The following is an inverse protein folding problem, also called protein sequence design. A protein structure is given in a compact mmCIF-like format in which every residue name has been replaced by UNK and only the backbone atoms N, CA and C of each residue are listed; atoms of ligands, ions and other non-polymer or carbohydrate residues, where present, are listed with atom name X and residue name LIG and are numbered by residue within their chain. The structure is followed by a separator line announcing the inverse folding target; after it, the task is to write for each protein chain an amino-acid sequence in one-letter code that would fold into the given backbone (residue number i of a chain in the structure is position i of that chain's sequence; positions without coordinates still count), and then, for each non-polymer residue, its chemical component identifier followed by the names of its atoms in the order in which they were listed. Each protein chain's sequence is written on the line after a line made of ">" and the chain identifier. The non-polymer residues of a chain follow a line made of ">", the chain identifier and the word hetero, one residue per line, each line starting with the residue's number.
data_IF_369106784355
#
_entry.id   IF_369106784355
#
_cell.length_a   1.000
_cell.length_b   1.000
_cell.length_c   1.000
_cell.angle_alpha   90.00
_cell.angle_beta   90.00
_cell.angle_gamma   90.00
#
_symmetry.space_group_name_H-M   'P 1'
#
loop_
_entity.id
_entity.type
_entity.pdbx_description
1 polymer ?
#
# COMPACT_ATOMS: atom_id res chain seq x y z
N UNK A 1 -73.64 -69.12 25.88
CA UNK A 1 -72.70 -69.58 25.26
C UNK A 1 -71.52 -68.89 25.04
N UNK A 2 -70.58 -68.42 25.42
CA UNK A 2 -69.31 -69.34 26.45
C UNK A 2 -68.54 -67.66 26.76
N UNK A 3 -68.35 -67.50 28.25
CA UNK A 3 -67.68 -67.42 28.99
C UNK A 3 -65.82 -67.28 28.48
N UNK A 4 -65.27 -66.08 28.90
CA UNK A 4 -64.04 -66.80 29.99
C UNK A 4 -62.62 -66.06 29.39
N UNK A 5 -61.57 -65.19 28.78
CA UNK A 5 -61.24 -64.94 30.46
C UNK A 5 -60.17 -63.71 30.44
N UNK A 6 -59.79 -63.48 31.73
CA UNK A 6 -59.01 -62.08 31.69
C UNK A 6 -57.25 -62.85 31.52
N UNK A 7 -56.37 -62.04 30.65
CA UNK A 7 -55.45 -61.53 31.30
C UNK A 7 -54.62 -59.75 30.83
N UNK A 8 -55.01 -59.58 32.94
CA UNK A 8 -53.59 -58.77 33.30
C UNK A 8 -53.06 -58.06 32.66
N UNK A 9 -53.07 -57.15 32.42
CA UNK A 9 -51.28 -56.23 31.65
C UNK A 9 -51.59 -54.72 33.04
N UNK A 10 -50.77 -54.91 33.65
CA UNK A 10 -50.25 -53.52 34.68
C UNK A 10 -50.68 -51.99 34.27
N UNK A 11 -50.74 -51.51 34.52
CA UNK A 11 -50.92 -50.00 34.31
C UNK A 11 -49.28 -49.38 35.41
N UNK A 12 -48.47 -49.07 34.64
CA UNK A 12 -47.36 -48.38 35.31
C UNK A 12 -47.03 -46.90 34.53
N UNK A 13 -46.81 -46.24 35.47
CA UNK A 13 -47.25 -44.52 34.93
C UNK A 13 -45.76 -44.34 33.75
N UNK A 14 -46.09 -43.48 33.28
CA UNK A 14 -45.49 -42.15 31.94
C UNK A 14 -44.49 -41.77 32.85
N UNK A 15 -42.88 -42.38 33.48
CA UNK A 15 -42.18 -41.37 34.09
C UNK A 15 -40.94 -41.29 32.83
N UNK A 16 -40.77 -40.01 32.36
CA UNK A 16 -40.05 -39.73 31.37
C UNK A 16 -38.68 -39.67 31.85
N UNK A 17 -37.83 -40.30 31.90
CA UNK A 17 -36.49 -40.96 31.59
C UNK A 17 -35.87 -39.43 31.33
N UNK A 18 -35.34 -38.74 32.49
CA UNK A 18 -33.73 -38.26 32.08
C UNK A 18 -33.02 -38.80 31.37
N UNK A 19 -32.90 -38.60 30.23
CA UNK A 19 -31.54 -38.53 29.48
C UNK A 19 -30.66 -37.40 30.15
N UNK A 20 -29.00 -37.88 30.19
CA UNK A 20 -28.00 -36.83 30.81
C UNK A 20 -26.91 -36.92 29.12
N UNK A 21 -27.35 -35.47 28.84
CA UNK A 21 -26.58 -35.66 27.52
C UNK A 21 -25.39 -33.96 28.54
N UNK A 22 -24.25 -34.63 29.45
CA UNK A 22 -23.41 -33.80 29.57
C UNK A 22 -23.03 -33.30 28.39
N UNK A 23 -23.07 -32.10 27.62
CA UNK A 23 -22.71 -31.43 26.30
C UNK A 23 -22.42 -30.12 26.30
N UNK A 24 -21.07 -29.63 26.26
CA UNK A 24 -20.24 -28.34 25.99
C UNK A 24 -21.43 -26.85 26.72
N UNK A 25 -20.70 -26.98 27.64
CA UNK A 25 -19.98 -25.04 28.18
C UNK A 25 -20.26 -24.66 26.80
N UNK A 26 -20.88 -23.70 26.34
CA UNK A 26 -20.49 -22.34 25.69
C UNK A 26 -19.28 -21.78 25.99
N UNK A 27 -18.16 -22.34 25.13
CA UNK A 27 -17.26 -21.00 25.33
C UNK A 27 -17.50 -20.00 24.33
N UNK A 28 -18.31 -19.15 24.73
CA UNK A 28 -17.77 -17.45 24.08
C UNK A 28 -16.74 -17.55 23.59
N UNK A 29 -16.60 -18.18 21.77
CA UNK A 29 -15.30 -17.45 20.90
C UNK A 29 -14.54 -15.81 21.67
N UNK A 30 -14.52 -15.58 22.68
CA UNK A 30 -13.14 -14.75 22.73
C UNK A 30 -12.65 -14.45 21.48
N UNK A 31 -13.22 -13.55 20.72
CA UNK A 31 -12.38 -13.17 19.48
C UNK A 31 -11.02 -13.16 19.71
N UNK A 32 -10.21 -14.06 19.70
CA UNK A 32 -8.95 -14.32 19.45
C UNK A 32 -8.42 -13.54 19.01
N UNK A 33 -8.26 -12.24 18.98
CA UNK A 33 -7.49 -11.09 18.45
C UNK A 33 -6.14 -11.72 17.45
N UNK A 34 -6.31 -12.62 16.41
CA UNK A 34 -5.37 -12.68 15.81
C UNK A 34 -4.94 -11.24 14.92
N UNK A 35 -3.72 -10.52 15.03
CA UNK A 35 -2.95 -9.46 14.41
C UNK A 35 -3.83 -9.74 12.93
N UNK A 36 -4.39 -9.22 11.79
CA UNK A 36 -4.52 -9.19 10.52
C UNK A 36 -2.96 -8.84 9.41
N UNK A 37 -2.02 -9.98 9.51
CA UNK A 37 -0.87 -10.15 8.99
C UNK A 37 -0.98 -8.75 7.87
N UNK A 38 -2.21 -8.85 6.99
CA UNK A 38 -2.21 -8.06 6.07
C UNK A 38 -2.20 -6.62 6.37
N UNK A 39 -2.86 -6.10 7.40
CA UNK A 39 -2.79 -4.89 7.70
C UNK A 39 -1.34 -4.53 8.84
N UNK A 40 -0.82 -5.86 9.34
CA UNK A 40 0.92 -5.02 9.78
C UNK A 40 1.76 -5.03 8.93
N UNK A 41 1.23 -5.38 7.89
CA UNK A 41 2.57 -5.23 6.33
C UNK A 41 2.25 -3.84 6.25
N UNK A 42 0.69 -3.94 5.80
CA UNK A 42 0.42 -2.38 5.47
C UNK A 42 0.76 -1.03 6.20
N UNK A 43 0.76 -1.44 7.37
CA UNK A 43 1.74 -0.14 8.64
C UNK A 43 2.32 -0.29 8.34
N UNK A 44 3.59 -1.46 8.62
CA UNK A 44 4.99 -1.61 8.60
C UNK A 44 5.41 -0.73 7.32
N UNK A 45 4.81 -0.81 5.62
CA UNK A 45 4.25 -0.47 4.66
C UNK A 45 4.40 0.95 4.58
N UNK A 46 3.81 1.58 5.98
CA UNK A 46 3.42 3.11 5.73
C UNK A 46 4.46 3.65 6.96
N UNK A 47 4.72 2.90 7.53
CA UNK A 47 6.15 3.34 8.36
C UNK A 47 7.66 3.85 7.82
N UNK A 48 7.91 2.29 6.75
CA UNK A 48 8.84 2.72 5.75
C UNK A 48 8.89 3.81 4.92
N UNK A 49 7.50 4.24 4.43
CA UNK A 49 7.62 5.24 3.27
C UNK A 49 7.19 6.99 3.73
N UNK A 50 6.90 6.81 5.32
CA UNK A 50 6.89 8.07 5.72
C UNK A 50 8.08 8.38 6.47
N UNK A 51 8.85 7.63 7.39
CA UNK A 51 9.80 7.38 8.27
C UNK A 51 11.35 7.07 8.04
N UNK A 52 11.36 6.24 6.78
CA UNK A 52 12.74 5.92 6.61
C UNK A 52 13.33 7.00 5.31
N UNK A 53 14.44 6.94 5.72
CA UNK A 53 15.56 7.69 4.87
C UNK A 53 16.40 6.98 3.87
N UNK A 54 16.40 5.30 4.00
CA UNK A 54 17.59 4.77 3.52
C UNK A 54 18.70 5.25 3.58
N UNK A 55 19.57 5.16 4.45
CA UNK A 55 20.76 6.51 4.90
C UNK A 55 21.03 7.49 3.90
N UNK A 56 20.21 8.05 3.02
CA UNK A 56 20.25 8.61 2.21
C UNK A 56 20.31 9.96 2.29
N UNK A 57 20.06 11.08 1.47
CA UNK A 57 20.04 12.50 1.57
C UNK A 57 18.54 13.08 2.15
N UNK A 58 18.38 12.07 3.28
CA UNK A 58 17.25 12.77 4.04
C UNK A 58 16.13 13.00 3.93
N UNK A 59 15.74 12.68 2.95
CA UNK A 59 14.26 12.47 2.19
C UNK A 59 13.81 11.31 2.56
N UNK A 60 12.01 11.65 2.73
CA UNK A 60 11.62 9.85 2.96
C UNK A 60 10.54 9.98 1.34
N UNK A 61 9.83 8.99 1.15
CA UNK A 61 9.16 8.82 -0.04
C UNK A 61 8.27 9.58 -0.03
N UNK A 62 7.91 9.99 1.50
CA UNK A 62 6.11 11.03 1.68
C UNK A 62 6.86 12.90 1.68
N UNK A 63 8.31 12.67 1.08
CA UNK A 63 9.18 14.14 0.87
C UNK A 63 8.30 14.64 -0.37
N UNK A 64 8.18 13.76 -1.21
CA UNK A 64 7.78 13.51 -2.75
C UNK A 64 6.86 13.18 -2.99
N UNK A 65 5.83 12.50 -2.34
CA UNK A 65 4.07 11.92 -2.04
C UNK A 65 3.79 12.42 -0.80
N UNK A 66 3.02 13.60 -1.13
CA UNK A 66 2.60 14.29 0.36
C UNK A 66 1.14 14.31 0.31
N UNK A 67 1.47 13.23 1.85
CA UNK A 67 -0.27 12.89 2.24
C UNK A 67 -1.28 13.82 2.23
N UNK A 68 -0.55 15.31 2.20
CA UNK A 68 -1.70 16.41 2.66
C UNK A 68 -1.82 16.56 1.46
N UNK A 69 -1.26 16.54 0.35
CA UNK A 69 -1.86 17.14 -1.06
C UNK A 69 -2.08 15.85 -2.17
N UNK A 70 -2.81 14.81 -1.78
CA UNK A 70 -3.20 13.44 -2.46
C UNK A 70 -1.93 12.98 -3.28
N UNK A 71 -0.83 12.57 -2.68
CA UNK A 71 0.83 11.80 -2.79
C UNK A 71 1.05 12.56 -4.13
N UNK A 72 1.21 14.06 -4.65
CA UNK A 72 1.79 14.95 -5.19
C UNK A 72 2.34 16.10 -4.77
N UNK A 73 3.23 16.62 -5.90
CA UNK A 73 3.76 18.21 -5.73
C UNK A 73 2.88 18.76 -6.95
N UNK A 74 2.59 19.72 -6.45
CA UNK A 74 2.76 20.94 -6.98
C UNK A 74 3.23 22.57 -6.86
N UNK A 75 3.07 22.95 -7.67
CA UNK A 75 3.62 24.79 -7.40
C UNK A 75 3.14 25.52 -5.66
N UNK A 76 1.86 25.65 -5.69
CA UNK A 76 0.91 25.85 -4.99
C UNK A 76 1.66 25.36 -3.77
N UNK A 77 1.40 24.35 -3.87
CA UNK A 77 1.79 23.37 -2.02
C UNK A 77 2.96 23.40 -1.81
N UNK A 78 4.22 23.69 -3.03
CA UNK A 78 5.54 23.36 -2.66
C UNK A 78 5.88 25.43 -1.77
N UNK A 79 5.13 26.41 -2.59
CA UNK A 79 4.80 27.65 -1.82
C UNK A 79 4.50 27.43 -0.84
N UNK A 80 4.03 26.92 -0.18
CA UNK A 80 3.64 26.60 1.57
C UNK A 80 4.34 26.30 2.52
N UNK A 81 5.31 25.26 1.61
CA UNK A 81 6.75 24.59 2.67
C UNK A 81 7.61 25.77 3.42
N UNK A 82 8.00 25.20 4.36
CA UNK A 82 9.47 26.18 4.63
C UNK A 82 10.34 25.78 4.32
N UNK A 83 11.42 27.04 4.23
CA UNK A 83 12.83 26.45 3.16
C UNK A 83 13.12 25.39 3.88
N UNK A 84 13.05 25.01 5.26
CA UNK A 84 13.98 23.89 5.63
C UNK A 84 13.18 22.44 5.10
N UNK A 85 12.16 22.32 4.85
CA UNK A 85 11.53 21.42 4.26
C UNK A 85 12.34 20.58 3.32
N UNK A 86 12.58 18.91 3.54
CA UNK A 86 13.54 18.13 3.18
C UNK A 86 13.18 17.91 2.17
N UNK A 87 12.32 17.97 1.35
CA UNK A 87 12.07 18.88 -0.38
C UNK A 87 13.28 19.68 -0.76
N UNK A 88 13.73 20.67 -0.15
CA UNK A 88 14.71 21.49 -0.58
C UNK A 88 16.01 21.08 -0.61
N UNK A 89 16.05 20.52 0.25
CA UNK A 89 17.86 19.83 1.19
C UNK A 89 18.84 20.58 0.12
N UNK A 90 18.83 20.22 -1.35
CA UNK A 90 19.85 20.92 -2.36
C UNK A 90 19.84 22.06 -2.23
N UNK A 91 19.23 23.08 -2.12
CA UNK A 91 19.54 24.58 -1.49
C UNK A 91 19.94 24.59 -0.15
N UNK A 92 20.41 23.88 0.66
CA UNK A 92 20.98 24.44 1.75
C UNK A 92 21.66 23.27 2.09
N UNK A 93 22.00 22.18 1.83
CA UNK A 93 23.45 20.91 1.97
C UNK A 93 24.34 21.37 0.73
N UNK A 94 25.36 21.48 0.90
CA UNK A 94 26.53 22.01 -0.04
C UNK A 94 26.75 20.80 -0.73
N UNK A 95 26.60 19.63 -0.35
CA UNK A 95 26.92 18.18 -0.56
C UNK A 95 26.18 17.52 -1.38
N UNK A 96 24.96 18.35 -1.55
CA UNK A 96 23.82 18.46 -2.66
C UNK A 96 23.33 18.88 -3.54
N UNK A 97 24.30 20.33 -3.65
CA UNK A 97 23.97 21.15 -4.70
C UNK A 97 24.11 21.07 -5.86
N UNK A 98 25.29 19.70 -6.78
CA UNK A 98 25.31 19.38 -7.46
C UNK A 98 24.66 18.28 -8.41
N UNK A 99 24.28 18.04 -9.69
CA UNK A 99 23.98 16.94 -10.30
C UNK A 99 22.32 16.02 -9.44
N UNK A 100 21.73 17.10 -8.38
CA UNK A 100 20.59 16.42 -7.34
C UNK A 100 19.57 16.82 -7.50
N UNK A 101 19.31 18.24 -7.70
CA UNK A 101 18.11 19.14 -7.73
C UNK A 101 18.27 19.83 -8.57
N UNK A 102 17.33 20.34 -9.35
CA UNK A 102 16.91 21.87 -9.97
C UNK A 102 15.68 22.52 -9.24
N UNK A 103 16.12 23.66 -8.02
CA UNK A 103 15.37 23.88 -7.16
C UNK A 103 14.40 24.84 -8.07
N UNK A 104 14.81 25.26 -9.32
CA UNK A 104 14.32 26.16 -10.32
C UNK A 104 12.84 25.70 -10.43
N UNK A 105 13.27 24.30 -10.93
CA UNK A 105 11.90 23.26 -11.79
C UNK A 105 11.03 22.58 -11.03
N UNK A 106 12.18 22.71 -9.92
CA UNK A 106 11.19 21.76 -8.46
C UNK A 106 10.21 23.08 -7.98
N UNK A 107 10.26 24.28 -7.78
CA UNK A 107 9.55 25.14 -7.12
C UNK A 107 8.52 25.88 -8.18
N UNK A 108 8.76 25.68 -9.86
CA UNK A 108 7.85 26.54 -10.60
C UNK A 108 7.25 25.55 -10.89
N UNK A 109 7.67 24.68 -11.58
CA UNK A 109 7.07 23.00 -11.97
C UNK A 109 6.22 22.14 -11.01
N UNK A 110 6.70 22.32 -9.86
CA UNK A 110 6.83 20.29 -8.84
C UNK A 110 7.17 19.19 -9.55
N UNK A 111 8.26 19.70 -10.83
CA UNK A 111 9.19 18.28 -11.28
C UNK A 111 10.25 17.75 -10.21
N UNK A 112 10.68 16.81 -9.93
CA UNK A 112 12.00 15.84 -9.38
C UNK A 112 12.97 15.43 -10.57
N UNK A 113 14.04 15.72 -9.85
CA UNK A 113 14.90 15.14 -11.09
C UNK A 113 15.03 13.56 -10.65
N UNK A 114 15.15 12.69 -11.79
CA UNK A 114 15.06 11.61 -11.64
C UNK A 114 16.31 10.90 -12.26
N UNK A 115 16.95 9.61 -11.80
CA UNK A 115 17.86 9.08 -12.79
C UNK A 115 17.48 7.58 -12.87
N UNK A 116 16.59 7.58 -13.78
CA UNK A 116 16.15 6.60 -14.37
C UNK A 116 16.59 5.25 -15.39
N UNK A 117 17.35 6.06 -16.03
CA UNK A 117 18.31 5.75 -16.72
C UNK A 117 20.02 5.36 -16.61
N UNK A 118 20.40 5.55 -14.81
CA UNK A 118 21.32 5.33 -14.42
C UNK A 118 22.14 6.29 -14.25
N UNK A 119 23.06 6.33 -13.37
CA UNK A 119 23.92 7.00 -12.50
C UNK A 119 25.56 7.59 -13.36
N UNK A 120 25.53 6.86 -14.85
CA UNK A 120 26.60 6.86 -15.54
C UNK A 120 26.84 8.38 -15.64
N UNK A 121 26.22 9.10 -15.76
CA UNK A 121 26.37 10.83 -15.96
C UNK A 121 25.08 11.41 -15.88
N UNK A 122 24.91 12.37 -14.62
CA UNK A 122 24.77 12.67 -13.58
C UNK A 122 24.13 14.40 -14.22
N UNK A 123 25.35 14.93 -15.19
CA UNK A 123 25.07 15.99 -15.46
C UNK A 123 24.38 16.37 -16.93
N UNK A 124 23.87 15.35 -17.62
CA UNK A 124 22.99 14.55 -18.61
C UNK A 124 22.30 13.93 -18.81
N UNK A 125 22.25 12.52 -17.94
CA UNK A 125 21.44 11.63 -17.93
C UNK A 125 20.49 11.69 -17.01
N UNK A 126 19.92 12.77 -16.68
CA UNK A 126 18.25 12.53 -16.06
C UNK A 126 17.41 13.30 -16.53
N UNK A 127 16.34 12.50 -15.89
CA UNK A 127 14.93 13.33 -16.49
C UNK A 127 14.19 14.25 -15.12
N UNK A 128 13.06 15.16 -15.65
CA UNK A 128 12.57 16.08 -14.74
C UNK A 128 11.03 15.74 -14.84
N UNK A 129 10.71 14.50 -13.78
CA UNK A 129 9.37 13.96 -13.81
C UNK A 129 8.35 14.96 -12.31
N UNK A 130 7.01 14.58 -12.89
CA UNK A 130 5.98 15.26 -12.22
C UNK A 130 5.72 13.92 -10.93
N UNK A 131 5.43 14.26 -10.04
CA UNK A 131 4.20 13.16 -8.99
C UNK A 131 3.24 12.86 -9.12
N UNK A 132 2.61 11.91 -9.73
CA UNK A 132 1.57 11.65 -9.79
C UNK A 132 0.61 11.53 -9.23
N UNK A 133 -0.55 12.47 -8.37
CA UNK A 133 -1.47 11.87 -7.68
C UNK A 133 -2.12 10.44 -7.17
N UNK A 134 -2.83 9.75 -6.40
CA UNK A 134 -3.59 8.46 -6.81
C UNK A 134 -4.81 8.55 -7.55
N UNK A 135 -5.56 9.12 -7.91
CA UNK A 135 -6.89 9.43 -7.89
C UNK A 135 -7.00 8.13 -9.50
N UNK A 136 -5.75 8.33 -10.16
CA UNK A 136 -6.49 7.42 -11.05
C UNK A 136 -5.20 6.32 -11.52
N UNK A 137 -4.64 5.78 -10.22
CA UNK A 137 -3.87 4.48 -9.95
C UNK A 137 -4.43 3.37 -9.96
N UNK A 138 -5.76 3.59 -9.64
CA UNK A 138 -6.64 2.45 -9.99
C UNK A 138 -6.99 2.00 -11.47
N UNK A 139 -7.29 3.03 -12.10
CA UNK A 139 -7.71 2.96 -13.64
C UNK A 139 -6.36 2.66 -14.47
N UNK A 140 -5.41 2.71 -14.26
CA UNK A 140 -4.05 2.65 -14.90
C UNK A 140 -3.14 1.69 -14.81
N UNK A 141 -3.54 0.84 -13.52
CA UNK A 141 -3.36 -0.86 -13.49
C UNK A 141 -4.41 -1.66 -14.53
N UNK A 142 -5.52 -1.53 -15.04
CA UNK A 142 -5.86 -1.99 -15.78
C UNK A 142 -5.76 -2.33 -17.18
N UNK A 143 -4.95 -3.87 -17.31
CA UNK A 143 -4.37 -3.93 -18.66
C UNK A 143 -5.25 -4.38 -19.63
N UNK A 144 -5.25 -3.40 -20.33
CA UNK A 144 -6.27 -3.29 -22.11
C UNK A 144 -5.42 -4.27 -22.80
N UNK A 145 -5.93 -4.49 -23.87
CA UNK A 145 -5.42 -5.35 -24.84
C UNK A 145 -4.65 -4.46 -25.60
N UNK A 146 -3.35 -5.26 -26.13
CA UNK A 146 -2.13 -4.72 -26.75
C UNK A 146 -1.84 -3.52 -28.24
N UNK A 147 -1.86 -2.65 -27.63
CA UNK A 147 0.19 -2.93 -27.37
C UNK A 147 0.63 -2.63 -26.21
N UNK A 148 1.75 -3.67 -25.73
CA UNK A 148 2.36 -3.31 -24.37
C UNK A 148 3.16 -2.31 -24.15
N UNK A 149 2.89 -1.08 -24.71
CA UNK A 149 3.05 0.38 -24.27
C UNK A 149 2.02 1.42 -23.49
N UNK A 150 1.59 0.62 -22.55
CA UNK A 150 0.61 1.52 -21.80
C UNK A 150 1.69 2.32 -20.84
N UNK A 151 2.10 3.61 -20.80
CA UNK A 151 3.35 4.94 -20.71
C UNK A 151 3.18 4.41 -18.64
N UNK A 152 2.41 3.57 -18.07
CA UNK A 152 2.34 3.22 -17.12
C UNK A 152 1.72 4.43 -16.28
N UNK A 153 1.08 4.22 -14.77
CA UNK A 153 0.70 5.35 -13.80
C UNK A 153 1.42 6.92 -14.18
N UNK A 154 2.79 6.78 -14.25
CA UNK A 154 3.63 7.62 -14.52
C UNK A 154 3.84 8.02 -15.74
N UNK A 155 3.86 7.83 -16.74
CA UNK A 155 3.92 8.21 -18.02
C UNK A 155 5.66 7.72 -18.58
N UNK A 156 6.25 7.20 -17.56
CA UNK A 156 7.69 6.67 -18.24
C UNK A 156 7.51 5.47 -19.20
N UNK A 157 6.36 4.15 -19.02
CA UNK A 157 6.46 3.46 -20.00
C UNK A 157 7.08 1.64 -19.32
N UNK A 158 6.91 0.84 -19.48
CA UNK A 158 7.31 -0.31 -18.71
C UNK A 158 9.11 -0.22 -19.20
N UNK A 159 9.87 -0.43 -18.13
CA UNK A 159 11.55 -0.36 -18.87
C UNK A 159 11.18 -1.61 -19.70
N UNK A 160 11.70 -1.32 -21.09
CA UNK A 160 12.01 -2.57 -22.01
C UNK A 160 12.62 -3.61 -21.45
N UNK A 161 12.13 -4.47 -21.11
CA UNK A 161 13.10 -5.98 -21.37
C UNK A 161 12.97 -6.69 -22.29
N UNK A 162 14.41 -6.12 -23.09
CA UNK A 162 15.31 -6.48 -24.37
C UNK A 162 16.73 -5.80 -24.58
N UNK A 163 17.26 -6.95 -23.75
CA UNK A 163 18.67 -6.83 -24.99
C UNK A 163 18.61 -6.03 -26.30
N UNK A 164 18.94 -4.47 -26.60
CA UNK A 164 19.58 -4.63 -27.62
C UNK A 164 20.94 -4.29 -27.71
N UNK A 165 21.77 -4.39 -27.26
CA UNK A 165 23.74 -5.03 -27.42
C UNK A 165 23.16 -5.96 -28.40
N UNK A 166 23.08 -5.63 -29.89
CA UNK A 166 23.43 -6.17 -31.11
C UNK A 166 23.76 -4.92 -32.31
N UNK A 167 24.82 -5.18 -32.39
CA UNK A 167 25.84 -4.08 -33.57
C UNK A 167 24.76 -3.76 -34.54
#
# INVERSE_FOLDING_TARGET
>A
MSQNNSHNIKRYAVVPLALVLLGFSTLSQGQLFFPNQEAALIERGRLIFFNETFNGNGRTCGTCHRAENNMTLDPAFIATLPDTDPLFVAEFNPDLQENFENPRLMREFGLILENQDGFNDLASNFNMGGVPHVLAQRTSIDIGPPPDFRTGWGGDGAPVTTRAHRR
#
